data_IF_036446656336
#
_entry.id   IF_036446656336
#
_cell.length_a   1.000
_cell.length_b   1.000
_cell.length_c   1.000
_cell.angle_alpha   90.00
_cell.angle_beta   90.00
_cell.angle_gamma   90.00
#
_symmetry.space_group_name_H-M   'P 1'
#
loop_
_entity.id
_entity.type
_entity.pdbx_description
1 polymer ?
#
# COMPACT_ATOMS: atom_id res chain seq x y z
N UNK A 1 0.29 4.16 -0.78
CA UNK A 1 -0.93 4.93 -0.61
C UNK A 1 -1.95 4.87 -1.47
N UNK A 2 -3.26 5.20 -0.87
CA UNK A 2 -4.32 4.92 -1.72
C UNK A 2 -4.26 6.09 -2.62
N UNK A 3 -5.27 6.34 -3.52
CA UNK A 3 -5.42 7.48 -4.73
C UNK A 3 -5.50 8.75 -4.31
N UNK A 4 -6.62 8.54 -3.23
CA UNK A 4 -7.28 10.22 -2.64
C UNK A 4 -6.75 10.40 -1.37
N UNK A 5 -5.48 10.15 -1.05
CA UNK A 5 -4.89 9.97 0.35
C UNK A 5 -3.94 11.71 0.08
N UNK A 6 -3.52 11.72 1.28
CA UNK A 6 -2.28 13.14 1.63
C UNK A 6 -0.99 12.37 2.09
N UNK A 7 0.21 12.25 1.20
CA UNK A 7 1.53 11.76 1.74
C UNK A 7 1.91 12.72 2.68
N UNK A 8 1.59 14.08 2.92
CA UNK A 8 2.06 14.58 3.82
C UNK A 8 1.76 14.07 5.53
N UNK A 9 0.20 14.13 5.34
CA UNK A 9 -0.48 13.73 6.56
C UNK A 9 -0.20 12.00 7.19
N UNK A 10 -0.65 10.90 5.69
CA UNK A 10 -0.42 9.38 6.59
C UNK A 10 0.87 8.98 6.08
N UNK A 11 1.68 9.71 6.39
CA UNK A 11 3.55 9.13 5.86
C UNK A 11 3.80 9.63 6.93
N UNK A 12 4.80 9.00 7.38
CA UNK A 12 6.56 9.92 8.22
C UNK A 12 7.36 9.86 7.22
N UNK A 13 7.64 10.75 6.64
CA UNK A 13 8.12 11.28 5.37
C UNK A 13 10.05 11.35 5.83
N UNK A 14 10.45 11.71 6.88
CA UNK A 14 11.50 11.65 7.78
C UNK A 14 11.79 10.20 7.66
N UNK A 15 11.00 9.81 8.07
CA UNK A 15 11.69 8.31 8.60
C UNK A 15 11.45 7.09 7.45
N UNK A 16 10.90 7.73 6.15
CA UNK A 16 11.10 7.05 5.16
C UNK A 16 12.11 7.19 4.09
N UNK A 17 12.53 8.64 4.35
CA UNK A 17 13.66 8.70 3.59
C UNK A 17 15.19 8.22 4.40
N UNK A 18 14.99 8.11 5.70
CA UNK A 18 16.23 7.90 6.16
C UNK A 18 16.27 6.87 6.49
N UNK A 19 14.89 5.82 5.78
CA UNK A 19 15.55 4.49 5.41
C UNK A 19 15.05 3.41 4.23
N UNK A 20 15.47 4.45 3.65
CA UNK A 20 15.33 4.66 2.13
C UNK A 20 14.03 3.59 1.58
N UNK A 21 12.90 4.00 2.38
CA UNK A 21 11.70 3.40 2.06
C UNK A 21 10.80 4.28 1.37
N UNK A 22 10.41 3.88 0.01
CA UNK A 22 9.49 4.44 -1.26
C UNK A 22 8.29 4.57 -0.99
N UNK A 23 7.86 5.71 -1.29
CA UNK A 23 6.79 6.16 -1.53
C UNK A 23 6.16 6.02 -2.87
N UNK A 24 4.85 4.71 -2.82
CA UNK A 24 4.21 4.94 -4.43
C UNK A 24 2.66 5.34 -4.01
N UNK A 25 2.17 6.17 -4.50
CA UNK A 25 0.69 6.40 -4.64
C UNK A 25 -0.09 5.50 -5.66
N UNK A 26 -0.81 3.77 -5.39
CA UNK A 26 -1.66 3.53 -5.99
C UNK A 26 -2.51 3.57 -7.12
N UNK A 27 -3.42 2.96 -7.96
CA UNK A 27 -4.33 3.83 -8.55
C UNK A 27 -5.91 3.67 -7.95
N UNK A 28 -5.53 2.69 -7.21
CA UNK A 28 -7.29 2.08 -6.22
C UNK A 28 -7.08 2.98 -5.11
N UNK A 29 -8.14 3.20 -4.62
CA UNK A 29 -8.77 4.04 -3.26
C UNK A 29 -8.01 2.91 -1.93
N UNK A 30 -8.83 3.82 -1.07
CA UNK A 30 -7.96 3.15 0.20
C UNK A 30 -6.95 3.77 1.06
N UNK A 31 -6.71 3.16 2.43
CA UNK A 31 -5.81 3.57 3.41
C UNK A 31 -4.24 3.47 2.85
N UNK A 32 -3.17 4.04 3.58
CA UNK A 32 -1.65 3.79 3.37
C UNK A 32 -1.73 2.27 3.53
N UNK A 33 -0.47 2.03 3.56
CA UNK A 33 0.08 0.52 3.76
C UNK A 33 1.43 0.04 3.51
N UNK A 34 1.98 -0.33 4.69
CA UNK A 34 3.61 -0.33 4.17
C UNK A 34 4.25 -1.82 3.81
N UNK A 35 4.75 -2.19 2.61
CA UNK A 35 4.90 -3.56 1.81
C UNK A 35 6.65 -3.52 2.27
N UNK A 36 7.39 -5.22 2.68
CA UNK A 36 8.38 -5.32 2.74
C UNK A 36 9.08 -6.66 1.80
N UNK A 37 9.44 -7.62 2.30
CA UNK A 37 9.75 -8.67 2.34
C UNK A 37 8.85 -10.18 2.80
N UNK A 38 8.36 -9.24 4.12
CA UNK A 38 7.32 -10.33 4.30
C UNK A 38 6.04 -9.78 4.23
N UNK A 39 5.56 -9.06 3.55
CA UNK A 39 4.36 -9.15 3.01
C UNK A 39 4.24 -9.64 1.35
N UNK A 40 3.03 -10.56 1.32
CA UNK A 40 2.52 -10.94 -0.20
C UNK A 40 1.01 -10.16 -0.05
N UNK A 41 1.27 -9.66 -1.85
CA UNK A 41 0.10 -9.29 -2.52
C UNK A 41 -0.81 -10.31 -3.00
N UNK A 42 -2.07 -10.12 -3.03
CA UNK A 42 -2.82 -10.75 -4.04
C UNK A 42 -3.38 -9.90 -5.02
N UNK A 43 -4.33 -9.97 -5.90
CA UNK A 43 -5.03 -9.68 -6.72
C UNK A 43 -5.73 -10.30 -7.64
N UNK A 44 -6.99 -10.19 -7.62
CA UNK A 44 -8.33 -10.74 -8.21
C UNK A 44 -8.76 -9.75 -9.50
N UNK A 45 -8.67 -10.05 -10.27
CA UNK A 45 -8.91 -9.15 -11.84
C UNK A 45 -9.93 -9.88 -12.79
N UNK A 46 -10.87 -8.83 -13.02
CA UNK A 46 -12.37 -9.09 -13.31
C UNK A 46 -12.55 -8.54 -14.39
N UNK A 47 -12.68 -9.27 -16.13
CA UNK A 47 -12.46 -8.37 -17.28
C UNK A 47 -14.54 -8.50 -17.12
N UNK A 48 -15.02 -6.98 -17.26
CA UNK A 48 -16.30 -6.70 -17.24
C UNK A 48 -16.88 -7.42 -16.03
N UNK A 49 -17.21 -6.38 -14.95
CA UNK A 49 -18.36 -6.81 -13.95
C UNK A 49 -18.37 -5.94 -12.61
N UNK A 50 -19.06 -6.51 -11.58
CA UNK A 50 -18.94 -5.83 -10.19
C UNK A 50 -17.62 -6.53 -9.36
N UNK A 51 -17.13 -6.30 -8.51
CA UNK A 51 -16.01 -6.64 -7.57
C UNK A 51 -17.60 -7.30 -6.38
N UNK A 52 -17.39 -8.32 -6.39
CA UNK A 52 -17.88 -9.17 -4.62
C UNK A 52 -16.31 -9.16 -3.90
N UNK A 53 -16.35 -7.95 -3.07
CA UNK A 53 -15.06 -8.39 -2.00
C UNK A 53 -15.47 -9.46 -0.71
N UNK A 54 -16.62 -9.85 -0.56
CA UNK A 54 -17.25 -10.95 0.03
C UNK A 54 -16.65 -12.09 0.16
N UNK A 55 -17.28 -12.16 -1.56
CA UNK A 55 -16.95 -13.66 -2.19
C UNK A 55 -15.25 -13.84 -2.14
N UNK A 56 -14.69 -12.76 -2.40
CA UNK A 56 -13.17 -12.96 -2.63
C UNK A 56 -12.43 -13.15 -1.02
N UNK A 57 -13.14 -12.37 -0.12
CA UNK A 57 -12.70 -12.74 1.32
C UNK A 57 -12.81 -13.99 1.86
N UNK A 58 -14.21 -14.74 1.35
CA UNK A 58 -14.56 -16.02 1.96
C UNK A 58 -13.69 -16.87 0.74
N UNK A 59 -13.48 -16.42 -0.33
CA UNK A 59 -12.11 -17.46 -1.47
C UNK A 59 -10.88 -17.79 -0.42
N UNK A 60 -10.60 -16.83 0.09
CA UNK A 60 -9.54 -16.22 0.79
C UNK A 60 -9.20 -17.10 1.85
N UNK A 61 -10.26 -16.94 2.84
CA UNK A 61 -10.52 -17.41 3.92
C UNK A 61 -10.44 -18.83 3.79
N UNK A 62 -11.33 -19.49 3.15
CA UNK A 62 -11.35 -20.96 2.90
C UNK A 62 -9.96 -21.28 2.39
N UNK A 63 -9.20 -20.80 1.84
CA UNK A 63 -8.18 -21.63 1.20
C UNK A 63 -7.22 -21.44 2.36
N UNK A 64 -6.43 -20.68 3.59
CA UNK A 64 -6.13 -20.78 4.56
C UNK A 64 -6.98 -22.02 5.66
N UNK A 65 -7.86 -21.89 5.73
CA UNK A 65 -9.06 -22.99 6.63
C UNK A 65 -8.47 -24.35 6.10
N UNK A 66 -7.79 -24.99 4.89
CA UNK A 66 -7.44 -25.99 4.63
C UNK A 66 -6.02 -26.07 5.12
N UNK A 67 -5.20 -25.02 5.70
CA UNK A 67 -3.80 -25.49 6.22
C UNK A 67 -4.17 -25.27 7.80
N UNK A 68 -5.58 -25.66 7.97
CA UNK A 68 -5.80 -25.27 9.31
C UNK A 68 -5.61 -23.59 10.01
N UNK A 69 -5.51 -22.52 9.67
CA UNK A 69 -5.01 -21.08 9.67
C UNK A 69 -6.71 -20.59 9.62
N UNK A 70 -7.27 -20.27 11.16
CA UNK A 70 -8.49 -19.67 10.68
C UNK A 70 -9.04 -18.53 11.09
N UNK A 71 -9.39 -17.53 9.57
CA UNK A 71 -9.31 -16.09 9.58
C UNK A 71 -10.67 -15.77 9.64
N UNK A 72 -10.48 -15.25 10.29
CA UNK A 72 -12.08 -13.94 10.48
C UNK A 72 -12.51 -13.19 9.31
N UNK A 73 -13.67 -12.58 8.60
CA UNK A 73 -13.89 -12.01 7.54
C UNK A 73 -14.36 -10.49 8.55
N UNK A 74 -13.96 -9.13 8.62
CA UNK A 74 -14.29 -8.16 9.23
C UNK A 74 -15.60 -7.53 8.24
N UNK A 75 -16.35 -6.78 8.85
CA UNK A 75 -17.54 -5.98 8.43
C UNK A 75 -17.36 -5.55 7.41
N UNK A 76 -15.77 -5.49 7.54
CA UNK A 76 -15.46 -4.58 5.80
C UNK A 76 -14.92 -5.56 4.52
N UNK A 77 -15.05 -6.56 5.11
CA UNK A 77 -13.71 -7.44 4.23
C UNK A 77 -12.64 -7.62 4.27
N UNK A 78 -12.13 -7.27 5.43
CA UNK A 78 -10.78 -7.49 5.76
C UNK A 78 -10.59 -9.08 6.35
N UNK A 79 -9.21 -9.45 6.35
CA UNK A 79 -9.21 -10.45 7.18
C UNK A 79 -8.64 -10.52 8.45
N UNK A 80 -8.48 -11.04 9.74
CA UNK A 80 -8.51 -11.45 10.89
C UNK A 80 -8.15 -12.55 11.22
N UNK A 81 -6.83 -12.48 12.46
CA UNK A 81 -6.62 -13.43 12.69
C UNK A 81 -6.56 -13.46 14.60
N UNK A 82 -6.56 -14.25 15.32
CA UNK A 82 -6.77 -13.92 16.57
C UNK A 82 -5.18 -14.34 16.97
N UNK A 83 -4.75 -13.30 17.66
CA UNK A 83 -3.44 -13.23 18.22
C UNK A 83 -3.73 -14.71 19.65
N UNK A 84 -2.69 -14.88 20.33
CA UNK A 84 -2.62 -16.15 21.13
C UNK A 84 -3.23 -15.84 22.03
N UNK A 85 -3.99 -14.14 22.84
CA UNK A 85 -5.04 -14.22 23.95
C UNK A 85 -6.23 -14.02 23.59
N UNK A 86 -6.64 -14.76 22.38
CA UNK A 86 -7.62 -14.66 21.42
C UNK A 86 -8.45 -13.32 21.17
N UNK A 87 -7.44 -12.02 20.72
CA UNK A 87 -7.84 -11.09 20.47
C UNK A 87 -7.51 -10.84 18.93
N UNK A 88 -8.93 -10.44 18.32
CA UNK A 88 -8.73 -10.59 16.64
C UNK A 88 -7.72 -9.23 15.87
N UNK A 89 -7.03 -9.35 15.64
CA UNK A 89 -6.44 -8.66 14.67
C UNK A 89 -6.23 -8.44 12.95
N UNK A 90 -5.79 -7.72 12.73
CA UNK A 90 -5.63 -7.61 11.00
C UNK A 90 -4.41 -8.09 10.50
N UNK A 91 -4.78 -9.15 9.58
CA UNK A 91 -3.36 -9.60 8.63
C UNK A 91 -3.65 -8.98 7.08
N UNK A 92 -4.93 -9.00 7.07
CA UNK A 92 -5.12 -8.34 5.61
C UNK A 92 -5.62 -7.20 5.24
N UNK A 93 -5.39 -6.29 4.80
CA UNK A 93 -6.15 -5.24 4.43
C UNK A 93 -6.37 -5.28 2.32
N UNK A 94 -7.40 -4.89 2.03
CA UNK A 94 -7.69 -4.87 0.71
C UNK A 94 -8.48 -3.65 0.52
N UNK A 95 -8.00 -3.01 -1.26
CA UNK A 95 -8.36 -2.04 -1.95
C UNK A 95 -9.15 -2.63 -3.33
N UNK A 96 -9.26 -1.50 -3.95
CA UNK A 96 -10.49 -1.96 -5.31
C UNK A 96 -10.42 -0.84 -5.98
N UNK A 97 -10.37 -1.14 -7.41
CA UNK A 97 -10.92 0.10 -8.58
C UNK A 97 -11.65 -0.63 -9.39
N UNK A 98 -12.93 -0.32 -9.78
CA UNK A 98 -13.44 -0.98 -10.65
C UNK A 98 -13.29 0.35 -11.98
N UNK A 99 -13.40 -0.37 -12.79
CA UNK A 99 -13.87 0.59 -14.42
C UNK A 99 -14.65 0.09 -15.39
N UNK A 100 -14.93 0.34 -16.56
CA UNK A 100 -16.10 -0.31 -17.44
C UNK A 100 -15.72 -1.17 -17.81
N UNK A 101 -14.47 -1.55 -18.40
CA UNK A 101 -13.49 -2.42 -19.34
C UNK A 101 -13.20 -3.62 -18.09
N UNK A 102 -12.93 -3.21 -17.11
CA UNK A 102 -11.94 -4.19 -15.84
C UNK A 102 -12.23 -3.48 -14.49
N UNK A 103 -11.92 -4.51 -13.52
CA UNK A 103 -12.23 -4.31 -12.19
C UNK A 103 -10.72 -5.19 -12.05
N UNK A 104 -10.85 -4.68 -10.69
CA UNK A 104 -9.34 -5.11 -9.64
C UNK A 104 -9.82 -5.39 -8.14
N UNK A 105 -9.43 -6.22 -7.45
CA UNK A 105 -9.72 -6.30 -6.43
C UNK A 105 -8.36 -7.15 -5.43
N UNK A 106 -7.68 -5.91 -4.78
CA UNK A 106 -6.12 -6.29 -4.25
C UNK A 106 -6.52 -6.30 -3.04
N UNK A 107 -5.18 -7.01 -2.17
CA UNK A 107 -5.03 -6.75 -0.76
C UNK A 107 -3.56 -7.45 -0.85
N UNK A 108 -3.32 -7.46 0.97
CA UNK A 108 -2.01 -7.78 1.65
C UNK A 108 -1.99 -9.03 2.25
N UNK A 109 -1.03 -9.86 2.57
CA UNK A 109 -1.12 -10.66 3.95
C UNK A 109 0.16 -10.21 4.57
N UNK A 110 0.11 -9.96 5.86
CA UNK A 110 1.22 -9.88 6.53
C UNK A 110 1.82 -10.69 7.16
N UNK A 111 3.07 -12.05 6.28
CA UNK A 111 3.16 -13.17 6.75
C UNK A 111 4.18 -13.27 8.06
N UNK A 112 5.44 -12.23 7.16
CA UNK A 112 6.47 -11.49 7.96
C UNK A 112 7.07 -10.13 8.68
N UNK A 113 6.40 -9.43 7.84
CA UNK A 113 6.42 -7.87 8.08
C UNK A 113 7.07 -7.91 9.12
N UNK A 114 7.88 -6.54 9.09
CA UNK A 114 8.43 -5.60 10.36
C UNK A 114 7.24 -4.72 10.91
N UNK A 115 6.66 -5.44 11.48
CA UNK A 115 5.33 -4.52 12.39
C UNK A 115 5.80 -2.88 12.89
N UNK A 116 7.42 -2.84 13.39
CA UNK A 116 7.62 -1.47 13.90
C UNK A 116 8.22 -0.59 12.54
N UNK A 117 8.53 -1.04 11.47
CA UNK A 117 8.72 -0.32 10.29
C UNK A 117 7.33 0.04 9.69
N UNK A 118 6.41 -0.75 10.05
CA UNK A 118 4.88 -0.25 9.49
C UNK A 118 4.64 0.87 10.42
N UNK A 119 4.93 0.63 11.46
CA UNK A 119 4.18 1.87 12.83
C UNK A 119 4.45 3.23 12.28
N UNK A 120 6.03 3.06 12.40
CA UNK A 120 6.84 4.61 12.08
C UNK A 120 6.67 4.99 10.76
N UNK A 121 6.94 4.28 10.06
CA UNK A 121 6.26 4.72 8.53
C UNK A 121 4.67 5.16 8.15
N UNK A 122 4.34 4.52 8.42
CA UNK A 122 2.53 5.49 8.73
C UNK A 122 1.88 6.38 9.76
N UNK A 123 3.08 6.77 10.96
CA UNK A 123 2.63 7.97 11.66
C UNK A 123 2.79 9.35 11.18
N UNK A 124 1.73 9.91 11.64
CA UNK A 124 1.12 10.84 11.03
C UNK A 124 1.98 12.22 11.85
N UNK A 125 2.88 12.74 10.98
CA UNK A 125 4.04 14.01 11.39
C UNK A 125 3.13 15.49 11.20
N UNK A 126 2.38 15.35 10.42
CA UNK A 126 1.58 16.38 9.93
C UNK A 126 0.10 16.27 10.36
N UNK A 127 -0.53 17.22 10.59
CA UNK A 127 -1.69 17.83 11.42
C UNK A 127 -2.24 18.74 10.28
N UNK A 128 -2.96 18.17 9.34
CA UNK A 128 -3.70 19.78 9.21
C UNK A 128 -5.57 19.87 9.63
N UNK A 129 -5.73 21.18 9.70
CA UNK A 129 -6.52 21.64 10.29
C UNK A 129 -7.66 20.92 9.56
N UNK A 130 -7.58 21.16 8.12
CA UNK A 130 -9.18 21.06 7.04
C UNK A 130 -8.39 19.95 6.10
N UNK A 131 -9.18 18.76 6.13
CA UNK A 131 -8.54 18.16 4.53
C UNK A 131 -9.88 17.34 3.65
N UNK A 132 -9.69 17.26 2.38
CA UNK A 132 -10.46 16.38 1.34
C UNK A 132 -10.09 14.96 1.53
N UNK A 133 -9.05 14.84 1.92
CA UNK A 133 -8.83 13.21 1.74
C UNK A 133 -8.98 12.48 2.62
N UNK A 134 -8.97 11.21 1.89
CA UNK A 134 -9.21 10.33 2.66
C UNK A 134 -8.48 9.46 3.74
N UNK A 135 -8.73 9.38 5.15
CA UNK A 135 -8.02 8.89 5.76
C UNK A 135 -7.73 7.82 5.99
N UNK A 136 -6.79 6.87 6.41
CA UNK A 136 -6.36 5.38 6.55
C UNK A 136 -7.19 5.24 7.82
N UNK A 137 -8.25 4.14 7.77
CA UNK A 137 -8.23 3.41 9.34
C UNK A 137 -7.40 2.57 9.88
N UNK A 138 -6.93 3.16 10.68
CA UNK A 138 -6.12 2.81 11.84
C UNK A 138 -6.52 1.08 12.46
N UNK A 139 -5.66 0.58 12.32
CA UNK A 139 -6.15 -1.30 12.70
C UNK A 139 -5.18 -1.99 13.77
N UNK A 140 -5.00 -2.20 14.73
CA UNK A 140 -4.67 -3.27 15.37
C UNK A 140 -3.90 -4.34 14.48
N UNK A 141 -2.32 -4.91 13.89
CA UNK A 141 -2.45 -5.85 13.19
C UNK A 141 -1.38 -7.01 13.70
N UNK A 142 -1.39 -8.02 12.88
CA UNK A 142 -0.24 -9.18 13.41
C UNK A 142 0.14 -9.76 12.19
N UNK A 143 1.26 -10.45 12.36
CA UNK A 143 1.81 -11.77 11.26
C UNK A 143 0.90 -12.47 11.17
N UNK A 144 1.79 -13.82 9.95
CA UNK A 144 1.14 -14.93 10.29
C UNK A 144 2.13 -15.46 11.35
N UNK A 145 3.26 -14.96 10.90
CA UNK A 145 4.33 -15.77 12.03
C UNK A 145 4.70 -15.72 13.72
N UNK A 146 3.78 -14.08 13.43
CA UNK A 146 3.75 -14.34 14.72
C UNK A 146 2.69 -15.44 15.74
N UNK A 147 1.54 -16.29 14.92
CA UNK A 147 0.81 -17.27 15.73
C UNK A 147 0.78 -18.59 14.67
N UNK A 148 1.60 -18.64 14.06
CA UNK A 148 2.95 -19.78 13.11
C UNK A 148 4.11 -19.99 12.71
N UNK A 149 5.03 -19.77 13.56
CA UNK A 149 6.33 -19.63 13.67
C UNK A 149 7.00 -19.94 12.45
N UNK A 150 6.58 -21.26 11.67
CA UNK A 150 7.24 -21.94 10.83
C UNK A 150 6.54 -21.56 9.43
N UNK A 151 5.62 -20.56 9.04
CA UNK A 151 4.82 -20.20 7.91
C UNK A 151 6.12 -18.81 7.24
N UNK A 152 6.42 -19.48 6.10
CA UNK A 152 6.76 -18.37 5.28
C UNK A 152 6.02 -17.93 4.19
N UNK A 153 6.82 -16.87 3.39
CA UNK A 153 5.95 -16.23 2.30
C UNK A 153 5.46 -17.41 0.98
N UNK A 154 6.44 -18.61 0.71
CA UNK A 154 6.44 -19.43 -0.24
C UNK A 154 5.60 -20.15 0.50
N UNK A 155 5.03 -20.75 1.41
CA UNK A 155 4.10 -21.42 2.12
C UNK A 155 2.67 -21.04 1.44
N UNK A 156 2.53 -19.69 1.99
CA UNK A 156 1.22 -18.75 1.37
C UNK A 156 0.74 -19.07 -0.10
N UNK A 157 1.84 -18.14 -0.78
CA UNK A 157 2.27 -18.76 -2.10
C UNK A 157 1.66 -20.24 -2.71
N UNK A 158 2.59 -21.31 -2.54
CA UNK A 158 1.56 -22.66 -2.95
C UNK A 158 0.30 -22.64 -1.81
N UNK A 159 -0.01 -22.20 -1.21
CA UNK A 159 -1.60 -22.47 -0.61
C UNK A 159 -2.37 -22.09 -1.10
N UNK A 160 -2.06 -20.40 -1.76
CA UNK A 160 -2.84 -19.82 -2.58
C UNK A 160 -3.31 -20.60 -3.96
N UNK A 161 -1.77 -20.75 -4.66
CA UNK A 161 -1.73 -21.06 -5.60
C UNK A 161 -2.14 -22.70 -6.48
N UNK A 162 -2.33 -23.75 -5.05
CA UNK A 162 -2.96 -24.65 -5.28
C UNK A 162 -4.19 -24.62 -4.92
N UNK A 163 -4.99 -23.28 -3.84
CA UNK A 163 -6.42 -23.94 -4.10
C UNK A 163 -6.61 -22.75 -5.21
N UNK A 164 -6.42 -22.12 -5.58
CA UNK A 164 -6.52 -21.18 -7.09
C UNK A 164 -6.94 -22.06 -8.25
N UNK A 165 -5.68 -23.17 -7.90
CA UNK A 165 -5.26 -23.80 -9.65
C UNK A 165 -4.88 -23.25 -10.38
N UNK A 166 -3.99 -22.25 -9.90
CA UNK A 166 -2.83 -21.49 -10.84
C UNK A 166 -1.76 -21.55 -10.87
N UNK A 167 -0.95 -21.37 -12.05
CA UNK A 167 0.29 -22.34 -12.27
C UNK A 167 1.28 -20.58 -12.22
N UNK A 168 2.47 -21.00 -11.48
CA UNK A 168 3.24 -19.87 -11.47
C UNK A 168 4.31 -19.42 -12.49
N UNK A 169 3.90 -17.89 -12.58
CA UNK A 169 4.33 -17.37 -13.94
C UNK A 169 5.59 -15.81 -13.13
N UNK A 170 6.97 -16.09 -13.76
CA UNK A 170 7.55 -15.42 -13.57
C UNK A 170 7.55 -13.81 -14.66
N UNK A 171 7.99 -13.25 -14.19
CA UNK A 171 8.21 -11.71 -14.95
C UNK A 171 9.95 -11.36 -15.35
N UNK A 172 9.56 -11.62 -16.63
CA UNK A 172 11.05 -11.60 -17.05
C UNK A 172 11.19 -9.69 -17.68
N UNK A 173 12.47 -9.58 -17.98
CA UNK A 173 12.57 -8.58 -18.67
C UNK A 173 11.92 -8.16 -19.83
N UNK A 174 11.22 -8.63 -20.62
CA UNK A 174 10.35 -8.72 -21.43
C UNK A 174 9.51 -7.62 -21.19
N UNK A 175 8.55 -8.52 -20.31
CA UNK A 175 7.26 -7.99 -20.07
C UNK A 175 7.30 -6.74 -19.55
N UNK A 176 8.64 -6.15 -18.28
CA UNK A 176 9.05 -5.26 -18.11
C UNK A 176 9.58 -3.73 -19.15
N UNK A 177 9.89 -4.61 -19.93
CA UNK A 177 9.95 -3.21 -21.24
C UNK A 177 8.83 -2.92 -22.21
N UNK A 178 7.95 -3.61 -21.94
CA UNK A 178 6.71 -3.54 -22.62
C UNK A 178 6.39 -1.96 -22.94
N UNK A 179 5.82 -1.08 -23.70
CA UNK A 179 5.89 0.12 -23.85
C UNK A 179 4.89 0.61 -22.81
N UNK A 180 3.64 -0.20 -22.51
CA UNK A 180 2.63 0.07 -22.01
C UNK A 180 2.79 -0.01 -20.26
N UNK A 181 3.85 -0.55 -20.06
CA UNK A 181 4.73 -1.19 -18.97
C UNK A 181 5.44 0.05 -18.31
N UNK A 182 6.16 0.56 -18.99
CA UNK A 182 6.83 1.43 -19.13
C UNK A 182 6.37 2.72 -19.06
N UNK A 183 5.04 3.15 -19.67
CA UNK A 183 4.21 4.37 -19.62
C UNK A 183 3.92 4.22 -18.40
N UNK A 184 3.20 3.26 -18.11
CA UNK A 184 2.77 3.20 -16.37
C UNK A 184 3.57 3.72 -15.43
N UNK A 185 4.66 2.66 -15.53
CA UNK A 185 5.44 3.17 -14.30
C UNK A 185 5.98 4.41 -14.79
N UNK A 186 6.79 5.23 -15.62
CA UNK A 186 6.86 6.94 -15.39
C UNK A 186 5.42 7.27 -15.00
N UNK A 187 4.42 7.04 -15.42
CA UNK A 187 3.45 7.83 -14.85
C UNK A 187 3.34 7.74 -13.07
N UNK A 188 3.52 6.75 -12.80
CA UNK A 188 3.06 6.28 -11.65
C UNK A 188 4.41 6.92 -10.93
N UNK A 189 5.55 7.31 -10.85
CA UNK A 189 6.85 8.14 -10.54
C UNK A 189 7.05 9.34 -10.69
N UNK A 190 5.73 10.07 -11.79
CA UNK A 190 5.80 11.19 -11.64
C UNK A 190 5.27 12.13 -10.30
N UNK A 191 6.14 13.13 -10.32
CA UNK A 191 5.16 14.56 -9.23
C UNK A 191 3.92 14.85 -9.36
N UNK A 192 3.95 14.55 -10.66
CA UNK A 192 1.86 15.02 -10.80
C UNK A 192 1.28 14.51 -10.30
N UNK A 193 1.59 12.57 -10.38
CA UNK A 193 0.89 11.78 -10.08
C UNK A 193 0.93 11.20 -8.25
N UNK A 194 2.21 11.76 -7.72
CA UNK A 194 2.37 11.14 -6.55
C UNK A 194 2.01 12.49 -5.28
N UNK A 195 2.45 13.43 -5.75
CA UNK A 195 2.11 15.07 -4.58
C UNK A 195 0.76 15.49 -5.78
N UNK A 196 0.96 15.85 -6.68
CA UNK A 196 -0.30 16.26 -7.49
C UNK A 196 -1.46 16.15 -7.64
N UNK A 197 -1.39 14.52 -7.19
CA UNK A 197 -3.31 14.08 -7.47
C UNK A 197 -3.58 13.83 -5.45
N UNK A 198 -2.50 14.59 -4.50
CA UNK A 198 -3.30 15.12 -3.20
C UNK A 198 -4.32 15.99 -3.21
N UNK A 199 -5.44 15.61 -2.46
CA UNK A 199 -6.55 16.05 -2.50
C UNK A 199 -6.45 17.86 -1.48
N UNK A 200 -7.35 18.71 -1.57
CA UNK A 200 -7.38 19.83 -0.94
C UNK A 200 -7.02 19.84 0.73
N UNK A 201 -5.75 20.20 1.13
CA UNK A 201 -5.81 20.38 2.69
C UNK A 201 -5.44 22.11 3.19
N UNK A 202 -5.37 21.97 4.34
CA UNK A 202 -5.45 23.46 5.27
C UNK A 202 -4.54 23.00 6.03
N UNK A 203 -3.51 24.05 6.55
CA UNK A 203 -2.73 23.32 7.52
C UNK A 203 -2.87 24.07 9.31
N UNK A 204 -2.72 24.09 10.12
CA UNK A 204 -2.83 25.35 11.32
C UNK A 204 -2.63 26.87 11.04
N UNK A 205 -1.94 27.00 10.57
CA UNK A 205 -1.76 28.29 10.04
C UNK A 205 -2.10 28.97 9.14
N UNK A 206 -3.23 28.54 8.52
CA UNK A 206 -3.91 28.74 7.16
C UNK A 206 -3.95 28.83 5.77
N UNK A 207 -2.22 28.42 5.52
CA UNK A 207 -1.94 27.52 4.67
C UNK A 207 -2.68 26.53 3.77
N UNK A 208 -3.29 26.97 2.60
CA UNK A 208 -3.93 25.85 2.14
C UNK A 208 -3.11 25.34 0.75
N UNK A 209 -3.12 24.22 0.62
CA UNK A 209 -2.65 23.34 -0.99
C UNK A 209 -3.76 22.23 -1.21
N UNK A 210 -3.45 22.69 -3.22
CA UNK A 210 -4.91 22.03 -3.36
C UNK A 210 -3.42 21.29 -4.73
N UNK A 211 -3.53 20.01 -4.82
CA UNK A 211 -3.02 19.07 -6.22
C UNK A 211 -1.73 19.41 -5.70
N UNK A 212 -0.71 19.75 -4.53
CA UNK A 212 0.27 19.66 -4.12
C UNK A 212 1.08 21.02 -4.37
N UNK A 213 -0.03 22.00 -5.04
CA UNK A 213 0.52 23.55 -4.81
C UNK A 213 -0.25 24.47 -3.79
N UNK A 214 0.69 25.34 -3.50
CA UNK A 214 0.16 26.74 -2.31
C UNK A 214 -0.40 27.50 -2.96
N UNK A 215 -1.50 28.00 -2.69
CA UNK A 215 -2.95 28.33 -3.55
C UNK A 215 -2.15 30.24 -3.34
N UNK A 216 -1.84 30.38 -2.03
CA UNK A 216 -1.68 31.86 -1.85
C UNK A 216 -0.39 32.47 -3.01
N UNK A 217 0.78 31.40 -3.14
CA UNK A 217 2.12 31.63 -4.30
C UNK A 217 2.10 31.20 -5.43
N UNK A 218 1.15 29.85 -5.54
CA UNK A 218 1.17 28.95 -7.05
C UNK A 218 2.35 28.15 -7.24
N UNK A 219 3.41 27.97 -6.00
CA UNK A 219 4.26 27.20 -5.40
C UNK A 219 4.09 25.60 -5.35
N UNK A 220 4.99 25.04 -5.98
CA UNK A 220 4.58 23.21 -5.73
C UNK A 220 5.23 23.53 -3.95
N UNK A 221 4.65 22.75 -3.21
CA UNK A 221 4.31 22.77 -1.79
C UNK A 221 5.95 21.10 -1.36
N UNK A 222 6.18 21.90 -1.11
CA UNK A 222 7.47 21.02 -0.98
C UNK A 222 8.34 21.15 0.21
N UNK A 223 9.36 20.54 0.75
CA UNK A 223 10.48 20.60 2.11
C UNK A 223 10.61 21.98 2.11
N UNK A 224 10.69 23.04 1.92
CA UNK A 224 10.27 24.86 1.95
C UNK A 224 9.31 24.93 2.55
N UNK A 225 8.39 24.48 2.30
CA UNK A 225 7.23 24.95 2.56
C UNK A 225 7.00 24.95 4.05
N UNK A 226 7.51 23.32 4.45
CA UNK A 226 7.44 22.92 5.55
C UNK A 226 8.15 23.13 6.51
N UNK A 227 9.22 24.11 6.25
CA UNK A 227 10.37 24.59 6.60
C UNK A 227 10.31 24.65 8.49
N UNK A 228 10.90 23.88 8.88
CA UNK A 228 10.60 23.57 10.42
C UNK A 228 9.15 23.31 11.14
N UNK A 229 8.79 22.40 10.25
CA UNK A 229 6.96 21.77 10.98
C UNK A 229 7.58 20.55 10.38
N UNK A 230 8.86 19.91 9.91
CA UNK A 230 8.99 18.53 9.27
C UNK A 230 10.79 18.62 9.60
N UNK A 231 11.08 17.56 9.98
CA UNK A 231 12.86 17.20 10.09
C UNK A 231 13.17 17.70 8.37
N UNK A 232 14.29 17.62 8.35
CA UNK A 232 14.88 18.48 6.42
C UNK A 232 14.89 17.14 5.93
N UNK A 233 13.79 16.94 4.96
CA UNK A 233 13.59 15.79 4.58
C UNK A 233 14.02 16.07 2.86
N UNK A 234 15.30 15.09 2.63
CA UNK A 234 15.48 15.03 0.85
C UNK A 234 14.13 14.38 0.02
N UNK A 235 13.21 14.97 -0.37
CA UNK A 235 12.74 14.27 -1.44
C UNK A 235 12.67 13.82 -2.40
N UNK A 236 13.49 14.38 -3.06
CA UNK A 236 14.20 13.61 -4.35
C UNK A 236 14.85 12.32 -4.10
N UNK A 237 15.80 11.84 -2.92
CA UNK A 237 15.93 10.53 -2.37
C UNK A 237 14.63 9.25 -2.72
N UNK A 238 13.43 9.83 -2.60
CA UNK A 238 12.10 9.41 -2.48
C UNK A 238 11.96 8.33 -3.79
N UNK A 239 12.93 9.34 -4.87
CA UNK A 239 12.33 8.64 -6.08
C UNK A 239 13.79 8.05 -6.73
N UNK A 240 13.19 6.47 -6.92
CA UNK A 240 14.85 5.97 -7.24
C UNK A 240 15.17 6.29 -8.74
N UNK A 241 16.39 6.33 -8.76
CA UNK A 241 17.19 6.75 -9.97
C UNK A 241 17.25 5.26 -10.61
N UNK A 242 16.49 4.99 -11.06
CA UNK A 242 16.48 3.33 -11.84
C UNK A 242 17.27 3.21 -13.32
N UNK A 243 18.33 4.32 -13.42
CA UNK A 243 19.28 4.14 -14.18
C UNK A 243 20.25 3.39 -13.99
N UNK A 244 20.03 2.15 -14.14
CA UNK A 244 21.05 0.44 -14.28
C UNK A 244 21.47 -0.01 -13.37
N UNK A 245 21.04 0.28 -11.95
CA UNK A 245 21.55 -0.75 -10.58
C UNK A 245 20.15 -2.02 -10.34
N UNK A 246 20.31 -3.08 -10.86
CA UNK A 246 19.59 -3.91 -10.63
C UNK A 246 19.84 -4.72 -9.67
N UNK A 247 19.51 -3.87 -8.19
CA UNK A 247 19.23 -4.44 -6.64
C UNK A 247 18.24 -5.52 -6.60
N UNK A 248 18.84 -6.70 -6.75
CA UNK A 248 18.04 -8.13 -6.97
C UNK A 248 17.12 -8.33 -5.82
N UNK A 249 15.80 -7.40 -5.92
CA UNK A 249 14.81 -7.38 -4.84
C UNK A 249 14.10 -7.92 -5.60
N UNK A 250 13.63 -9.36 -5.16
CA UNK A 250 12.80 -10.37 -5.72
C UNK A 250 10.98 -9.77 -5.93
N UNK A 251 10.43 -9.15 -7.23
CA UNK A 251 9.23 -8.88 -7.39
C UNK A 251 8.40 -10.28 -7.24
N UNK A 252 8.11 -10.60 -6.35
CA UNK A 252 7.09 -11.55 -5.58
C UNK A 252 5.79 -10.74 -6.05
N UNK A 253 5.26 -11.12 -7.00
CA UNK A 253 3.72 -10.90 -7.35
C UNK A 253 2.60 -11.94 -6.82
#
# INVERSE_FOLDING_TARGET
MGRFQNPWIETNLAYLVQNDIWLVRRQSGGGSVFHDQGNLNFSFIIPEGMIDRKKHAELLQLAFKKADIDLEISPRNDLWLKDRDGVPKKISGSAYKQTKAASFHHGTFLVSSDLNRLEESLKHTLIAKDTKSIASVRSQVITLQERFPEVEIKDVVDLLAHHFKTVPFEIDGTLLSEPLVQESFNSLRSWEWLWGETPLFELQDGLEVKKGIILSTGEKFSKDSIKGKLPEVDLERMFPDFSGQHRSSSLIL
#
